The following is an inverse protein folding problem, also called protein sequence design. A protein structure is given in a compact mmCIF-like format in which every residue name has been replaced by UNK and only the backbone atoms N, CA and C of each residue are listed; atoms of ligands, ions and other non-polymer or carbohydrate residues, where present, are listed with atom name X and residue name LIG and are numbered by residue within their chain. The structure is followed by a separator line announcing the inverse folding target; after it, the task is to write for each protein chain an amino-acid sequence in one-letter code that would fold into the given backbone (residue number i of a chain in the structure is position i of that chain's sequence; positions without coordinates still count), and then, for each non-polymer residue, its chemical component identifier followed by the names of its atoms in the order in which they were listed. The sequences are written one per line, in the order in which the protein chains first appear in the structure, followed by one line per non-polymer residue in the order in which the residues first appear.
data_IF_704985348753
#
_entry.id   IF_704985348753
#
_cell.length_a   1.000
_cell.length_b   1.000
_cell.length_c   1.000
_cell.angle_alpha   90.00
_cell.angle_beta   90.00
_cell.angle_gamma   90.00
#
_symmetry.space_group_name_H-M   'P 1'
#
loop_
_entity.id
_entity.type
_entity.pdbx_description
1 polymer ?
#
# COMPACT_ATOMS: atom_id res chain seq x y z
N UNK A 1 4.79 24.82 27.03
CA UNK A 1 3.80 25.18 26.28
C UNK A 1 4.10 26.22 25.27
N UNK A 2 5.55 26.45 24.70
CA UNK A 2 6.38 26.63 23.76
C UNK A 2 6.20 25.68 22.63
N UNK A 3 6.74 24.41 23.04
CA UNK A 3 6.79 23.58 22.11
C UNK A 3 5.82 23.28 20.66
N UNK A 4 4.61 23.32 21.63
CA UNK A 4 3.64 23.31 21.15
C UNK A 4 2.56 24.07 20.23
N UNK A 5 3.52 25.10 20.39
CA UNK A 5 2.98 26.31 19.52
C UNK A 5 4.23 26.48 18.33
N UNK A 6 5.41 25.88 18.50
CA UNK A 6 6.32 26.07 17.47
C UNK A 6 6.12 24.60 16.72
N UNK A 7 5.03 23.17 16.79
CA UNK A 7 5.06 22.51 16.33
C UNK A 7 3.79 22.47 15.49
N UNK A 8 3.18 23.83 15.73
CA UNK A 8 1.64 23.91 15.27
C UNK A 8 2.13 25.30 14.27
N UNK A 9 2.95 25.74 14.27
CA UNK A 9 3.66 26.96 13.41
C UNK A 9 3.96 26.08 11.95
N UNK A 10 4.97 25.00 12.75
CA UNK A 10 5.21 24.11 11.72
C UNK A 10 4.18 23.28 10.53
N UNK A 11 3.41 22.68 11.39
CA UNK A 11 2.43 22.29 10.83
C UNK A 11 1.50 23.29 9.87
N UNK A 12 1.14 24.20 10.36
CA UNK A 12 0.71 25.48 9.68
C UNK A 12 1.99 26.21 8.24
N UNK A 13 3.00 25.70 8.61
CA UNK A 13 3.57 26.14 7.43
C UNK A 13 4.02 24.44 6.75
N UNK A 14 3.92 23.31 7.07
CA UNK A 14 3.73 22.28 5.89
C UNK A 14 2.32 22.34 5.56
N UNK A 15 1.11 22.94 6.18
CA UNK A 15 -0.19 23.06 5.51
C UNK A 15 -0.22 23.65 4.27
N UNK A 16 0.63 25.18 4.45
CA UNK A 16 0.78 26.02 3.58
C UNK A 16 1.92 25.91 2.48
N UNK A 17 3.04 25.26 2.65
CA UNK A 17 3.62 24.57 2.25
C UNK A 17 2.73 23.36 0.88
N UNK A 18 2.24 22.58 1.56
CA UNK A 18 0.83 21.22 0.82
C UNK A 18 0.14 22.16 0.08
N UNK A 19 0.07 23.29 0.49
CA UNK A 19 -1.10 24.48 -0.70
C UNK A 19 -0.04 24.66 -1.60
N UNK A 20 1.28 25.57 -1.42
CA UNK A 20 1.75 26.15 -2.44
C UNK A 20 2.92 24.61 -3.57
N UNK A 21 2.87 23.78 -2.78
CA UNK A 21 4.09 22.52 -3.44
C UNK A 21 3.03 21.67 -4.77
N UNK A 22 1.69 21.57 -4.17
CA UNK A 22 0.67 20.97 -4.62
C UNK A 22 0.45 21.54 -5.81
N UNK A 23 1.20 22.37 -6.47
CA UNK A 23 1.46 22.76 -8.26
C UNK A 23 1.93 21.31 -8.62
N UNK A 24 2.58 20.79 -8.57
CA UNK A 24 3.30 19.73 -8.87
C UNK A 24 2.31 17.98 -8.50
N UNK A 25 1.05 18.24 -8.27
CA UNK A 25 0.28 17.49 -7.71
C UNK A 25 -1.20 17.47 -7.39
N UNK A 26 -1.40 18.34 -8.50
CA UNK A 26 -2.96 19.47 -8.61
C UNK A 26 -3.92 18.23 -8.58
N UNK A 27 -3.54 16.98 -9.07
CA UNK A 27 -4.41 16.00 -9.06
C UNK A 27 -4.92 15.57 -7.88
N UNK A 28 -4.52 15.62 -7.14
CA UNK A 28 -5.12 15.20 -5.63
C UNK A 28 -5.63 16.10 -4.56
N UNK A 29 -5.35 17.43 -5.23
CA UNK A 29 -6.37 18.37 -4.81
C UNK A 29 -7.65 18.55 -5.18
N UNK A 30 -7.81 17.99 -6.62
CA UNK A 30 -9.29 17.91 -7.22
C UNK A 30 -10.33 16.98 -6.60
N UNK A 31 -11.76 16.65 -7.16
CA UNK A 31 -12.53 15.87 -7.28
C UNK A 31 -13.25 14.34 -8.23
N UNK A 32 -13.28 13.60 -8.12
CA UNK A 32 -13.71 12.36 -8.92
C UNK A 32 -14.76 12.88 -9.23
N UNK A 33 -14.97 12.87 -10.60
CA UNK A 33 -15.99 13.07 -11.62
C UNK A 33 -16.28 11.85 -12.00
N UNK A 34 -17.84 11.16 -12.14
CA UNK A 34 -18.73 10.11 -12.51
C UNK A 34 -17.44 9.14 -12.88
N UNK A 35 -17.12 9.24 -11.71
CA UNK A 35 -16.04 7.72 -11.14
C UNK A 35 -14.79 7.36 -12.75
N UNK A 36 -14.89 8.46 -13.63
CA UNK A 36 -13.86 8.14 -14.27
C UNK A 36 -12.84 9.28 -14.70
N UNK A 37 -13.52 10.58 -14.62
CA UNK A 37 -12.48 11.13 -14.28
C UNK A 37 -12.10 12.43 -13.16
N UNK A 38 -11.01 13.28 -13.23
CA UNK A 38 -10.68 13.81 -12.03
C UNK A 38 -10.91 15.54 -12.73
N UNK A 39 -12.04 16.21 -11.52
CA UNK A 39 -12.13 17.55 -11.77
C UNK A 39 -10.42 18.30 -10.78
N UNK A 40 -9.59 19.24 -11.18
CA UNK A 40 -8.45 19.64 -11.11
C UNK A 40 -9.37 21.16 -11.17
N UNK A 41 -10.49 21.22 -9.83
CA UNK A 41 -11.07 22.26 -9.53
C UNK A 41 -10.67 23.59 -8.43
N UNK A 42 -9.60 23.21 -7.91
CA UNK A 42 -8.90 23.58 -6.59
C UNK A 42 -9.38 23.27 -5.42
N UNK A 43 -10.27 22.73 -5.48
CA UNK A 43 -11.19 22.39 -4.09
C UNK A 43 -10.23 22.20 -3.03
N UNK A 44 -8.89 21.75 -3.25
CA UNK A 44 -7.72 20.91 -2.22
C UNK A 44 -7.96 20.13 -1.55
N UNK A 45 -6.88 19.80 -0.69
CA UNK A 45 -7.09 18.91 0.09
C UNK A 45 -7.52 19.38 1.50
N UNK A 46 -8.27 17.97 2.33
CA UNK A 46 -8.58 18.76 3.42
C UNK A 46 -7.60 18.34 4.31
N UNK A 47 -7.44 19.13 5.54
CA UNK A 47 -6.65 19.22 6.47
C UNK A 47 -7.28 19.44 7.84
N UNK A 48 -7.38 18.51 8.71
CA UNK A 48 -8.33 18.39 9.89
C UNK A 48 -7.05 18.14 11.25
N UNK A 49 -7.09 19.05 11.91
CA UNK A 49 -6.23 19.57 13.39
C UNK A 49 -7.11 19.18 14.44
N UNK A 50 -6.84 17.93 15.55
CA UNK A 50 -7.37 17.25 16.28
C UNK A 50 -6.68 17.14 17.60
N UNK A 51 -6.50 17.89 18.23
CA UNK A 51 -6.12 17.07 20.23
C UNK A 51 -6.79 15.81 20.62
N UNK A 52 -5.81 15.29 21.35
CA UNK A 52 -5.97 14.12 21.74
C UNK A 52 -5.80 14.46 23.07
N UNK A 53 -6.52 14.25 24.16
CA UNK A 53 -6.22 14.21 25.34
C UNK A 53 -5.66 12.71 26.34
N UNK A 54 -4.12 12.61 25.79
CA UNK A 54 -3.73 11.43 26.19
C UNK A 54 -1.53 11.64 26.18
N UNK A 55 -1.17 11.07 26.07
CA UNK A 55 0.62 10.85 25.94
C UNK A 55 0.43 9.62 24.80
N UNK A 56 1.45 10.23 23.81
CA UNK A 56 1.80 9.28 22.37
C UNK A 56 2.20 7.31 23.37
N UNK A 57 3.25 7.84 23.84
CA UNK A 57 3.83 6.62 24.69
C UNK A 57 2.61 5.85 24.53
N UNK A 58 1.45 6.26 26.08
CA UNK A 58 0.56 5.02 26.17
C UNK A 58 -0.61 5.02 25.02
N UNK A 59 -0.82 5.56 24.32
CA UNK A 59 -1.39 4.81 22.63
C UNK A 59 -0.98 4.45 22.44
N UNK A 60 0.74 4.16 22.01
CA UNK A 60 0.80 3.42 21.15
C UNK A 60 1.42 1.80 22.17
N UNK A 61 1.44 2.23 22.97
CA UNK A 61 1.36 0.68 24.65
C UNK A 61 0.38 -0.11 24.36
N UNK A 62 -1.58 0.34 24.07
CA UNK A 62 -2.37 -0.18 23.50
C UNK A 62 -1.92 -1.55 22.56
N UNK A 63 -2.25 -2.59 22.86
CA UNK A 63 -2.86 -3.43 22.13
C UNK A 63 -2.91 -2.97 20.56
N UNK A 64 -1.81 -3.56 19.32
CA UNK A 64 -2.47 -2.89 18.26
C UNK A 64 -3.88 -2.62 17.39
N UNK A 65 -4.87 -3.08 18.89
CA UNK A 65 -6.19 -2.98 17.96
C UNK A 65 -6.24 -1.69 16.98
N UNK A 66 -6.34 -1.94 15.75
CA UNK A 66 -6.51 -1.53 14.24
C UNK A 66 -7.43 -0.84 14.39
N UNK A 67 -8.63 -1.36 15.35
CA UNK A 67 -9.79 0.17 15.39
C UNK A 67 -9.83 1.97 15.83
N UNK A 68 -8.77 1.14 17.36
CA UNK A 68 -8.39 2.35 17.99
C UNK A 68 -7.04 3.23 17.04
N UNK A 69 -6.88 2.67 15.50
CA UNK A 69 -5.48 3.21 14.38
C UNK A 69 -6.66 4.12 13.30
N UNK A 70 -8.21 3.36 13.30
CA UNK A 70 -8.89 4.07 12.82
C UNK A 70 -9.52 5.85 13.48
N UNK A 71 -9.05 6.21 14.57
CA UNK A 71 -9.37 6.99 15.03
C UNK A 71 -8.37 8.32 14.75
N UNK A 72 -7.16 8.04 14.50
CA UNK A 72 -6.25 8.59 13.75
C UNK A 72 -6.55 9.08 12.33
N UNK A 73 -7.65 8.45 11.69
CA UNK A 73 -7.72 8.84 10.09
C UNK A 73 -8.95 9.78 10.08
N UNK A 74 -8.75 10.76 9.27
CA UNK A 74 -9.60 11.62 9.06
C UNK A 74 -11.29 10.45 8.34
N UNK A 75 -11.24 9.81 7.80
CA UNK A 75 -12.25 8.77 7.50
C UNK A 75 -12.11 7.48 7.62
N UNK A 76 -13.34 7.00 7.98
CA UNK A 76 -13.36 5.58 8.25
C UNK A 76 -13.31 4.45 6.83
N UNK A 77 -12.36 3.41 6.88
CA UNK A 77 -12.52 2.60 5.77
C UNK A 77 -13.31 2.30 5.10
N UNK A 78 -13.62 2.70 3.69
CA UNK A 78 -15.07 2.00 2.70
C UNK A 78 -16.43 3.02 3.18
N UNK A 79 -16.02 4.19 3.14
CA UNK A 79 -17.22 5.17 3.57
C UNK A 79 -17.75 5.47 2.15
N UNK A 80 -19.70 5.13 1.97
CA UNK A 80 -19.97 5.00 1.07
C UNK A 80 -19.79 6.32 0.25
N UNK A 81 -19.23 7.44 0.69
CA UNK A 81 -19.40 8.58 0.49
C UNK A 81 -18.02 8.92 -0.69
N UNK A 82 -17.34 7.95 -0.20
CA UNK A 82 -15.93 8.08 -1.06
C UNK A 82 -15.70 8.46 -2.35
N UNK A 83 -16.76 8.64 -3.57
CA UNK A 83 -16.81 8.84 -4.57
C UNK A 83 -16.97 10.36 -4.71
N UNK A 84 -17.33 11.37 -3.25
CA UNK A 84 -17.49 12.64 -3.04
C UNK A 84 -16.58 13.76 -2.32
N UNK A 85 -15.73 12.55 -1.61
CA UNK A 85 -14.55 12.95 -0.81
C UNK A 85 -13.49 13.89 -1.61
N UNK A 86 -12.52 14.77 -1.01
CA UNK A 86 -11.37 15.06 -1.27
C UNK A 86 -10.70 14.02 -1.55
N UNK A 87 -10.19 14.03 -2.63
CA UNK A 87 -9.00 12.52 -3.58
C UNK A 87 -7.68 12.28 -1.73
N UNK A 88 -6.85 13.34 -1.31
CA UNK A 88 -6.67 13.62 -0.02
C UNK A 88 -7.21 14.49 0.98
N UNK A 89 -7.29 13.54 2.40
CA UNK A 89 -7.46 13.90 3.32
C UNK A 89 -6.48 13.79 4.37
N UNK A 90 -6.20 14.54 4.90
CA UNK A 90 -4.97 14.62 6.18
C UNK A 90 -5.42 15.08 7.57
N UNK A 91 -5.30 14.59 8.75
CA UNK A 91 -5.37 14.26 10.23
C UNK A 91 -4.03 14.46 11.04
N UNK A 92 -4.12 15.69 11.20
CA UNK A 92 -3.31 15.78 12.34
C UNK A 92 -3.49 15.95 14.29
N UNK A 93 -3.19 15.08 14.66
CA UNK A 93 -3.57 14.94 15.91
C UNK A 93 -2.69 14.78 16.58
N UNK A 94 -2.46 15.84 17.76
CA UNK A 94 -1.96 16.21 18.65
C UNK A 94 -1.94 15.63 20.14
N UNK A 95 -1.28 15.46 20.96
CA UNK A 95 -0.88 14.90 22.04
C UNK A 95 -0.64 15.43 22.97
N UNK A 96 -1.26 15.27 24.04
CA UNK A 96 -0.36 16.69 25.85
C UNK A 96 1.35 16.65 25.81
N UNK A 97 2.10 15.34 25.29
CA UNK A 97 3.31 15.44 25.29
C UNK A 97 4.11 15.86 24.39
N UNK A 98 3.29 16.55 23.43
CA UNK A 98 3.92 17.29 22.16
C UNK A 98 4.05 16.23 21.14
N UNK A 99 3.80 14.71 21.34
CA UNK A 99 3.77 14.33 20.36
C UNK A 99 2.56 14.31 19.24
N UNK A 100 2.76 13.82 17.82
CA UNK A 100 1.97 14.13 16.91
C UNK A 100 1.74 13.02 15.82
N UNK A 101 0.26 12.72 15.87
CA UNK A 101 0.02 11.32 14.65
C UNK A 101 -0.08 12.36 13.49
N UNK A 102 0.00 11.75 12.48
CA UNK A 102 -0.62 12.51 11.41
C UNK A 102 -1.27 11.17 10.41
N UNK A 103 -2.51 11.16 10.05
CA UNK A 103 -2.97 9.82 9.42
C UNK A 103 -3.74 10.82 7.95
N UNK A 104 -3.04 9.71 6.91
CA UNK A 104 -3.08 10.17 5.54
C UNK A 104 -3.92 9.26 4.76
N UNK A 105 -5.64 9.86 4.06
CA UNK A 105 -6.45 8.92 3.39
C UNK A 105 -5.88 9.76 1.51
N UNK A 106 -5.87 8.76 1.28
CA UNK A 106 -5.65 9.20 -0.55
C UNK A 106 -6.05 7.82 -0.93
N UNK A 107 -7.02 8.31 -1.96
CA UNK A 107 -8.23 7.53 -2.62
C UNK A 107 -7.46 6.85 -3.56
N UNK A 108 -7.58 5.60 -3.23
CA UNK A 108 -7.08 4.64 -4.13
C UNK A 108 -7.65 4.57 -5.09
N UNK A 109 -9.37 4.69 -5.89
CA UNK A 109 -9.24 5.23 -7.37
C UNK A 109 -8.23 5.99 -8.69
N UNK A 110 -7.35 6.39 -7.47
CA UNK A 110 -6.21 7.47 -8.48
C UNK A 110 -4.89 7.33 -8.38
N UNK A 111 -4.11 6.56 -6.81
CA UNK A 111 -2.98 6.42 -6.58
C UNK A 111 -3.19 4.63 -5.75
N UNK A 112 -1.87 4.25 -6.55
CA UNK A 112 -1.56 2.93 -5.97
C UNK A 112 -0.57 3.44 -4.24
N UNK A 113 -0.17 2.56 -3.81
CA UNK A 113 0.31 2.32 -2.15
C UNK A 113 1.77 3.22 -2.99
N UNK A 114 2.64 2.97 -4.53
CA UNK A 114 3.97 3.51 -4.62
C UNK A 114 4.04 5.03 -5.06
N UNK A 115 2.12 5.54 -5.32
CA UNK A 115 1.63 6.70 -5.35
C UNK A 115 1.55 7.72 -3.98
N UNK A 116 1.27 7.33 -2.83
CA UNK A 116 1.15 7.29 -1.55
C UNK A 116 2.48 7.64 -1.02
N UNK A 117 3.80 6.52 -1.27
CA UNK A 117 5.05 6.84 -1.04
C UNK A 117 6.06 8.11 -1.92
N UNK A 118 5.18 8.59 -3.10
CA UNK A 118 5.78 9.34 -3.96
C UNK A 118 5.35 10.91 -2.96
N UNK A 119 3.62 11.22 -2.79
CA UNK A 119 3.55 11.92 -2.00
C UNK A 119 3.82 12.24 -0.64
N UNK A 120 4.31 11.32 -0.31
CA UNK A 120 4.77 11.47 1.56
C UNK A 120 6.21 12.17 1.55
N UNK A 121 6.92 11.50 0.51
CA UNK A 121 8.42 11.93 0.17
C UNK A 121 8.22 13.79 -0.06
N UNK A 122 7.68 13.98 -1.15
CA UNK A 122 7.01 15.26 -1.64
C UNK A 122 6.81 16.25 -1.12
N UNK A 123 5.54 15.55 0.44
CA UNK A 123 5.23 16.65 1.34
C UNK A 123 6.08 16.77 2.01
N UNK A 124 7.11 15.74 2.40
CA UNK A 124 8.32 16.01 3.28
C UNK A 124 9.09 16.68 3.21
N UNK A 125 9.85 16.57 2.03
CA UNK A 125 10.87 17.50 1.32
C UNK A 125 10.07 19.12 1.34
N UNK A 126 9.41 18.94 0.62
CA UNK A 126 8.35 20.70 0.69
C UNK A 126 8.83 21.04 2.38
N UNK A 127 7.98 20.53 2.73
CA UNK A 127 7.39 21.49 4.74
C UNK A 127 9.49 21.60 5.00
N UNK A 128 10.08 20.56 4.89
CA UNK A 128 11.91 20.71 5.78
C UNK A 128 12.35 21.80 4.50
N UNK A 129 12.28 22.32 3.57
CA UNK A 129 12.57 23.04 3.11
C UNK A 129 13.89 22.43 2.20
N UNK A 130 13.94 20.96 2.04
CA UNK A 130 15.26 19.87 1.31
C UNK A 130 15.07 20.54 -0.34
N UNK A 131 16.56 20.41 -0.92
CA UNK A 131 17.10 20.12 -2.08
C UNK A 131 16.48 18.68 -2.47
N UNK A 132 16.59 17.87 -1.99
CA UNK A 132 16.10 16.64 -2.42
C UNK A 132 14.93 16.39 -2.85
N UNK A 133 14.17 17.28 -3.76
CA UNK A 133 12.80 17.28 -4.25
C UNK A 133 12.41 16.18 -5.12
N UNK A 134 11.50 15.43 -4.50
CA UNK A 134 11.26 14.18 -5.89
C UNK A 134 10.02 14.62 -6.55
N UNK A 135 10.11 14.39 -7.93
CA UNK A 135 9.97 15.58 -8.69
C UNK A 135 8.29 14.17 -9.22
N UNK A 136 6.90 14.16 -8.77
CA UNK A 136 6.05 13.13 -9.58
C UNK A 136 5.87 13.27 -11.23
N UNK A 137 5.27 12.31 -11.92
CA UNK A 137 5.53 12.17 -12.79
C UNK A 137 3.81 12.13 -13.11
N UNK A 138 3.07 13.24 -13.66
CA UNK A 138 1.48 12.88 -13.82
C UNK A 138 1.42 13.05 -15.34
N UNK A 139 1.86 12.09 -16.34
CA UNK A 139 1.67 11.60 -17.74
C UNK A 139 1.07 10.22 -17.81
N UNK A 140 1.01 9.26 -16.62
CA UNK A 140 0.11 8.09 -16.82
C UNK A 140 -0.82 7.72 -18.26
N UNK A 141 -1.57 8.63 -18.30
CA UNK A 141 -2.40 8.88 -19.62
C UNK A 141 -2.36 8.25 -20.87
N UNK A 142 -0.60 8.69 -20.93
CA UNK A 142 0.26 8.67 -22.10
C UNK A 142 0.55 7.16 -22.56
N UNK A 143 0.78 6.78 -21.30
CA UNK A 143 1.13 4.92 -21.39
C UNK A 143 -0.09 4.33 -21.56
N UNK A 144 -0.85 4.79 -20.82
CA UNK A 144 -2.15 3.83 -20.56
C UNK A 144 -3.66 4.95 -20.73
N UNK A 145 -3.82 5.19 -21.93
CA UNK A 145 -4.92 5.89 -22.62
C UNK A 145 -6.18 5.29 -22.11
N UNK A 146 -7.17 6.06 -21.43
CA UNK A 146 -8.39 5.59 -21.06
C UNK A 146 -9.02 5.09 -22.12
N UNK A 147 -9.61 4.18 -21.81
CA UNK A 147 -10.96 3.27 -23.12
C UNK A 147 -12.04 3.23 -22.08
N UNK A 148 -12.97 3.32 -23.68
CA UNK A 148 -14.42 2.99 -23.16
C UNK A 148 -14.55 1.29 -22.72
N UNK A 149 -14.12 0.63 -21.73
CA UNK A 149 -14.05 -0.42 -21.49
C UNK A 149 -15.36 -0.13 -20.40
N UNK A 150 -16.42 -1.59 -20.59
CA UNK A 150 -17.34 -1.70 -19.49
C UNK A 150 -16.65 -1.68 -18.15
N UNK A 151 -17.13 -0.82 -17.31
CA UNK A 151 -16.50 -0.51 -15.89
C UNK A 151 -17.05 -1.67 -14.95
N UNK A 152 -16.18 -2.94 -15.25
CA UNK A 152 -16.36 -4.04 -14.20
C UNK A 152 -15.99 -3.77 -12.99
N UNK A 153 -16.32 -2.25 -12.37
CA UNK A 153 -16.54 -2.06 -10.96
C UNK A 153 -16.68 -2.89 -9.77
N UNK A 154 -17.17 -4.03 -10.28
CA UNK A 154 -17.91 -5.02 -9.52
C UNK A 154 -17.04 -6.05 -9.40
N UNK A 155 -15.64 -6.52 -10.68
CA UNK A 155 -15.37 -7.75 -10.26
C UNK A 155 -13.81 -7.59 -9.20
N UNK A 156 -13.80 -6.75 -8.65
CA UNK A 156 -12.46 -6.67 -7.90
C UNK A 156 -13.05 -5.98 -6.57
N UNK A 157 -14.13 -6.19 -6.52
CA UNK A 157 -14.57 -6.20 -4.32
C UNK A 157 -14.68 -7.10 -3.37
N UNK A 158 -13.06 -6.51 -2.67
CA UNK A 158 -13.61 -7.36 -1.42
C UNK A 158 -14.51 -7.86 -0.89
N UNK A 159 -14.62 -8.59 -0.30
CA UNK A 159 -15.87 -9.12 0.55
C UNK A 159 -15.48 -8.47 1.85
N UNK A 160 -16.07 -7.49 2.68
CA UNK A 160 -16.24 -6.78 3.92
C UNK A 160 -16.16 -8.49 5.01
N UNK A 161 -15.29 -8.24 6.05
CA UNK A 161 -15.37 -9.82 6.76
C UNK A 161 -15.41 -9.01 8.30
N UNK A 162 -16.27 -9.73 9.27
CA UNK A 162 -15.67 -9.86 10.49
C UNK A 162 -14.45 -10.29 10.61
N UNK A 163 -13.33 -9.73 10.54
CA UNK A 163 -11.99 -9.83 10.93
C UNK A 163 -11.26 -9.29 11.94
N UNK A 164 -10.05 -9.97 12.88
CA UNK A 164 -9.13 -9.33 13.72
C UNK A 164 -7.85 -8.89 12.93
N UNK A 165 -7.30 -7.92 12.46
CA UNK A 165 -6.06 -7.66 12.18
C UNK A 165 -4.83 -8.05 13.20
N UNK A 166 -3.74 -8.82 12.77
CA UNK A 166 -2.50 -8.87 14.13
C UNK A 166 -1.41 -8.40 13.25
N UNK A 167 -0.17 -7.59 13.98
CA UNK A 167 0.92 -7.17 13.43
C UNK A 167 1.39 -8.45 13.70
N UNK A 168 2.71 -8.80 13.29
CA UNK A 168 3.33 -9.41 13.28
C UNK A 168 4.86 -8.61 12.72
N UNK A 169 5.93 -8.71 13.90
CA UNK A 169 7.29 -8.11 13.20
C UNK A 169 8.45 -9.16 13.16
N UNK A 170 9.11 -8.88 12.28
CA UNK A 170 10.47 -9.65 11.90
C UNK A 170 11.45 -9.09 11.75
N UNK A 171 12.23 -9.47 13.36
CA UNK A 171 13.66 -8.58 13.00
C UNK A 171 14.79 -8.81 12.39
N UNK A 172 15.70 -8.43 11.89
CA UNK A 172 17.11 -9.08 11.13
C UNK A 172 17.51 -10.05 10.89
N UNK A 173 17.61 -10.61 12.55
CA UNK A 173 17.96 -12.01 12.44
C UNK A 173 17.18 -12.95 12.19
N UNK A 174 15.91 -12.93 12.26
CA UNK A 174 14.73 -13.85 11.77
C UNK A 174 15.19 -14.10 10.42
N UNK A 175 14.80 -12.84 9.62
CA UNK A 175 14.63 -12.38 8.40
C UNK A 175 16.27 -13.22 7.79
N UNK A 176 16.93 -12.99 7.99
CA UNK A 176 18.33 -13.43 7.51
C UNK A 176 18.45 -15.19 7.99
N UNK A 177 18.20 -15.52 9.13
CA UNK A 177 17.87 -16.97 9.04
C UNK A 177 16.56 -17.34 8.68
N UNK A 178 15.60 -16.80 7.66
CA UNK A 178 14.19 -17.77 6.84
C UNK A 178 15.23 -17.64 5.83
N UNK A 179 16.01 -16.65 5.26
CA UNK A 179 16.77 -16.56 3.43
C UNK A 179 17.35 -17.71 3.42
N UNK A 180 18.60 -17.88 4.52
CA UNK A 180 19.38 -18.64 4.47
C UNK A 180 18.66 -20.62 4.53
N UNK A 181 17.51 -20.48 5.32
CA UNK A 181 16.82 -21.70 5.51
C UNK A 181 16.05 -22.29 4.15
N UNK A 182 15.76 -20.64 3.58
CA UNK A 182 14.47 -21.46 2.06
C UNK A 182 15.17 -20.82 1.01
N UNK A 183 16.75 -21.02 1.02
CA UNK A 183 17.80 -20.48 -0.22
C UNK A 183 17.65 -21.97 -1.06
N UNK A 184 17.65 -22.52 -2.34
CA UNK A 184 17.42 -23.54 -2.93
C UNK A 184 18.12 -23.37 -4.34
N UNK A 185 18.60 -24.58 -5.31
CA UNK A 185 18.97 -24.28 -6.60
C UNK A 185 18.43 -23.77 -7.49
N UNK A 186 16.84 -23.59 -7.26
CA UNK A 186 16.35 -22.79 -7.76
C UNK A 186 16.09 -21.11 -7.35
N UNK A 187 15.99 -21.14 -6.44
CA UNK A 187 16.38 -19.79 -5.70
C UNK A 187 17.88 -19.10 -4.85
N UNK A 188 18.10 -19.05 -5.27
CA UNK A 188 20.19 -18.78 -4.32
C UNK A 188 19.88 -17.33 -3.39
N UNK A 189 19.39 -17.12 -3.56
CA UNK A 189 18.98 -15.90 -3.08
C UNK A 189 17.51 -15.08 -2.80
N UNK A 190 16.77 -15.78 -2.12
CA UNK A 190 15.55 -15.05 -1.61
C UNK A 190 15.35 -14.16 -1.22
N UNK A 191 14.62 -12.87 -1.50
CA UNK A 191 14.16 -11.70 -1.03
C UNK A 191 13.89 -11.41 0.45
N UNK A 192 13.52 -10.31 0.77
CA UNK A 192 12.93 -10.57 2.25
C UNK A 192 11.32 -10.74 2.38
N UNK A 193 11.01 -10.08 1.15
CA UNK A 193 9.44 -10.04 0.98
C UNK A 193 8.65 -11.41 0.46
N UNK A 194 9.89 -12.05 -0.53
CA UNK A 194 9.43 -13.59 -0.66
C UNK A 194 9.37 -14.51 0.48
N UNK A 195 10.11 -14.37 1.20
CA UNK A 195 10.63 -15.38 2.10
C UNK A 195 9.13 -15.11 3.45
N UNK A 196 8.98 -13.83 3.88
CA UNK A 196 7.72 -13.20 4.68
C UNK A 196 6.59 -13.62 3.77
N UNK A 197 6.03 -13.22 2.55
CA UNK A 197 5.18 -14.11 2.36
C UNK A 197 4.85 -15.80 1.65
N UNK A 198 6.01 -16.16 1.83
CA UNK A 198 6.05 -17.94 1.81
C UNK A 198 5.60 -17.80 3.15
N UNK A 199 6.26 -17.79 4.56
CA UNK A 199 5.98 -17.93 5.70
C UNK A 199 4.41 -17.44 5.98
N UNK A 200 3.76 -16.99 5.60
CA UNK A 200 2.89 -15.90 6.33
C UNK A 200 1.93 -17.01 5.22
N UNK A 201 1.65 -17.14 4.07
CA UNK A 201 1.05 -18.09 3.24
C UNK A 201 0.86 -19.58 3.21
N UNK A 202 2.16 -20.12 4.02
CA UNK A 202 2.56 -21.69 4.51
C UNK A 202 1.48 -21.22 6.20
N UNK A 203 1.64 -20.40 6.87
CA UNK A 203 0.64 -20.21 8.19
C UNK A 203 -0.88 -20.49 7.72
N UNK A 204 -1.07 -19.29 7.21
CA UNK A 204 -2.69 -19.60 6.71
C UNK A 204 -3.09 -20.47 5.88
N UNK A 205 -1.95 -21.48 5.20
CA UNK A 205 -2.81 -22.93 4.89
C UNK A 205 -2.91 -23.95 5.90
N UNK A 206 -1.95 -23.89 6.43
CA UNK A 206 -1.95 -24.91 8.00
C UNK A 206 -2.56 -24.51 8.69
N UNK A 207 -3.33 -23.61 9.22
CA UNK A 207 -3.97 -22.88 9.98
C UNK A 207 -5.98 -23.24 9.67
N UNK A 208 -6.07 -22.96 8.22
CA UNK A 208 -7.25 -23.32 7.69
C UNK A 208 -7.11 -25.00 7.80
N UNK A 209 -6.41 -25.64 7.35
CA UNK A 209 -6.31 -27.10 7.41
C UNK A 209 -6.88 -27.58 8.86
N UNK A 210 -6.14 -27.17 9.97
CA UNK A 210 -6.67 -27.37 11.27
C UNK A 210 -7.67 -26.98 11.41
N UNK A 211 -8.41 -25.98 10.83
CA UNK A 211 -9.90 -25.18 11.54
C UNK A 211 -11.02 -26.19 10.42
N UNK A 212 -10.77 -26.86 9.67
CA UNK A 212 -11.86 -27.41 8.54
C UNK A 212 -11.43 -29.24 8.40
N UNK A 213 -10.60 -29.04 8.71
CA UNK A 213 -10.46 -30.60 8.62
C UNK A 213 -10.08 -31.48 7.14
N UNK A 214 -9.50 -30.62 6.65
CA UNK A 214 -8.98 -30.88 4.76
C UNK A 214 -8.46 -29.94 4.52
N UNK A 215 -7.57 -29.76 3.42
CA UNK A 215 -6.36 -28.59 2.67
C UNK A 215 -7.70 -28.38 1.54
N UNK A 216 -7.46 -26.99 1.62
CA UNK A 216 -8.38 -25.90 1.06
C UNK A 216 -7.32 -25.63 0.04
N UNK A 217 -7.78 -24.94 -1.50
CA UNK A 217 -6.50 -24.65 -2.45
C UNK A 217 -6.27 -22.95 -2.15
N UNK A 218 -5.48 -22.85 -1.83
CA UNK A 218 -4.71 -21.44 -1.70
C UNK A 218 -3.81 -21.15 -2.71
N UNK A 219 -4.17 -19.42 -3.31
CA UNK A 219 -2.94 -18.90 -4.43
C UNK A 219 -2.64 -17.96 -3.79
N UNK A 220 -1.13 -17.51 -3.25
CA UNK A 220 -1.18 -16.33 -3.14
C UNK A 220 -0.63 -15.29 -4.12
N UNK A 221 -1.50 -14.11 -3.82
CA UNK A 221 -1.19 -13.26 -5.63
C UNK A 221 -0.75 -11.99 -4.56
N UNK A 222 0.34 -11.65 -4.97
CA UNK A 222 1.37 -10.39 -4.26
C UNK A 222 0.96 -9.67 -5.46
N UNK A 223 0.62 -8.24 -5.06
CA UNK A 223 1.05 -6.97 -5.90
C UNK A 223 2.44 -6.28 -5.76
N UNK A 224 2.44 -5.89 -7.53
CA UNK A 224 4.16 -5.44 -7.72
C UNK A 224 3.50 -3.89 -8.45
N UNK A 225 4.62 -3.30 -8.43
CA UNK A 225 4.89 -2.09 -9.24
C UNK A 225 5.24 -2.64 -10.63
N UNK A 226 4.26 -1.78 -11.58
CA UNK A 226 4.54 -2.26 -13.02
C UNK A 226 5.23 -1.31 -13.72
N UNK A 227 5.62 -0.38 -13.18
CA UNK A 227 6.35 0.51 -13.98
C UNK A 227 7.74 0.11 -13.48
N UNK A 228 8.75 -0.60 -12.41
CA UNK A 228 10.18 -1.28 -12.77
C UNK A 228 10.08 -2.47 -12.98
N UNK A 229 8.89 -3.17 -14.23
CA UNK A 229 8.71 -4.28 -15.06
C UNK A 229 9.07 -4.25 -16.53
N UNK A 230 7.88 -3.17 -16.59
CA UNK A 230 8.00 -2.62 -18.11
C UNK A 230 9.24 -2.91 -18.91
N UNK A 231 8.87 -3.48 -20.08
CA UNK A 231 10.16 -3.74 -20.91
C UNK A 231 11.29 -2.65 -21.17
N UNK A 232 10.59 -1.23 -21.30
CA UNK A 232 11.40 -0.39 -20.71
C UNK A 232 10.49 0.57 -19.64
N UNK A 233 11.28 0.40 -18.58
CA UNK A 233 10.75 1.39 -17.29
C UNK A 233 10.60 2.31 -17.16
N UNK A 234 8.83 2.76 -16.83
CA UNK A 234 8.14 3.56 -16.63
C UNK A 234 9.29 4.73 -15.51
N UNK A 235 9.02 5.61 -15.30
CA UNK A 235 9.43 6.78 -14.05
C UNK A 235 9.20 6.22 -12.94
N UNK A 236 9.66 6.01 -11.97
CA UNK A 236 9.71 5.68 -10.37
C UNK A 236 8.97 6.60 -9.51
N UNK A 237 8.55 7.62 -10.23
CA UNK A 237 7.76 8.90 -9.40
C UNK A 237 6.43 9.08 -10.37
N UNK A 238 6.32 7.94 -11.39
CA UNK A 238 4.83 7.94 -12.21
C UNK A 238 4.00 7.42 -11.08
N UNK A 239 2.88 8.83 -11.25
CA UNK A 239 1.75 8.91 -10.19
C UNK A 239 0.49 8.33 -11.25
N UNK A 240 -0.40 7.04 -10.12
CA UNK A 240 -1.52 7.00 -10.82
C UNK A 240 -1.87 5.17 -10.10
N UNK A 241 -2.60 4.61 -10.51
CA UNK A 241 -2.68 3.08 -9.94
C UNK A 241 -1.59 2.15 -10.96
N UNK A 242 -0.34 1.71 -11.19
CA UNK A 242 0.40 1.45 -11.75
C UNK A 242 0.80 -0.20 -10.84
N UNK A 243 -0.44 -0.91 -10.56
CA UNK A 243 -0.02 -2.02 -9.95
C UNK A 243 -0.61 -3.51 -10.91
N UNK A 244 -0.02 -4.33 -11.15
CA UNK A 244 0.00 -5.83 -11.18
C UNK A 244 -0.33 -6.36 -10.48
N UNK A 245 -0.22 -7.58 -10.68
CA UNK A 245 0.15 -9.15 -9.60
C UNK A 245 0.21 -10.28 -10.52
N UNK A 246 0.84 -11.30 -9.62
CA UNK A 246 1.09 -12.41 -10.07
C UNK A 246 0.26 -13.54 -9.16
N UNK A 247 1.06 -14.79 -9.59
CA UNK A 247 0.08 -15.84 -8.66
C UNK A 247 1.17 -16.81 -9.10
N UNK A 248 1.33 -17.07 -7.02
CA UNK A 248 1.90 -18.72 -7.15
C UNK A 248 1.13 -19.33 -6.49
N UNK A 249 1.03 -20.50 -6.97
CA UNK A 249 0.64 -21.87 -6.47
C UNK A 249 1.17 -23.09 -6.43
N UNK A 250 0.65 -23.98 -5.61
CA UNK A 250 1.43 -25.20 -5.35
C UNK A 250 -0.02 -26.57 -5.13
N UNK A 251 0.48 -27.34 -5.87
CA UNK A 251 -0.35 -28.29 -5.50
C UNK A 251 -0.67 -29.34 -4.45
N UNK A 252 0.84 -28.98 -3.16
CA UNK A 252 1.18 -29.30 -2.09
C UNK A 252 0.08 -28.93 -1.40
N UNK A 253 -0.42 -29.72 -0.13
CA UNK A 253 -1.63 -29.87 0.97
C UNK A 253 -0.81 -29.40 1.73
N UNK A 254 0.27 -28.97 2.28
CA UNK A 254 1.57 -28.92 3.03
C UNK A 254 3.09 -28.69 2.26
N UNK A 255 2.96 -27.19 1.81
CA UNK A 255 3.97 -26.90 1.56
C UNK A 255 4.94 -26.76 2.22
N UNK A 256 6.49 -26.72 2.22
CA UNK A 256 7.41 -25.51 2.90
C UNK A 256 7.58 -24.82 2.39
N UNK A 257 8.46 -24.00 3.25
CA UNK A 257 8.35 -22.34 2.94
C UNK A 257 9.71 -22.27 1.72
N UNK A 258 10.50 -23.01 1.18
CA UNK A 258 11.23 -23.17 -0.06
C UNK A 258 10.19 -23.52 -0.93
N UNK A 259 9.47 -24.43 -1.28
CA UNK A 259 8.59 -24.41 -2.54
C UNK A 259 7.87 -23.43 -2.52
N UNK A 260 7.29 -22.98 -1.61
CA UNK A 260 6.33 -21.14 -1.64
C UNK A 260 7.72 -19.87 -2.29
N UNK A 261 8.26 -20.17 -1.96
CA UNK A 261 9.11 -19.13 -2.66
C UNK A 261 9.93 -19.33 -3.54
N UNK A 262 10.20 -20.57 -4.31
CA UNK A 262 10.44 -20.76 -5.69
C UNK A 262 9.29 -20.79 -6.76
N UNK A 263 7.52 -21.07 -6.03
CA UNK A 263 6.56 -20.59 -6.67
C UNK A 263 6.63 -18.65 -6.55
N UNK A 264 6.65 -18.33 -5.85
CA UNK A 264 6.86 -17.07 -6.06
C UNK A 264 7.80 -16.76 -6.42
N UNK A 265 9.06 -16.78 -6.80
CA UNK A 265 10.20 -16.63 -7.51
C UNK A 265 9.40 -16.61 -9.29
N UNK A 266 8.88 -18.28 -9.39
CA UNK A 266 9.07 -18.58 -10.81
C UNK A 266 7.49 -17.59 -11.16
N UNK A 267 6.67 -17.46 -10.41
CA UNK A 267 5.50 -16.75 -11.11
C UNK A 267 5.66 -15.28 -11.03
N UNK A 268 6.32 -14.39 -10.27
CA UNK A 268 7.01 -12.78 -10.88
C UNK A 268 7.87 -13.05 -12.01
N UNK A 269 9.22 -14.01 -12.95
CA UNK A 269 9.57 -14.44 -13.56
C UNK A 269 8.79 -14.44 -14.94
N UNK A 270 7.63 -15.42 -14.64
CA UNK A 270 6.41 -15.18 -16.02
C UNK A 270 5.58 -13.94 -16.15
N UNK A 271 5.41 -13.73 -14.76
CA UNK A 271 4.59 -12.18 -15.18
C UNK A 271 6.29 -11.08 -16.19
N UNK A 272 6.59 -11.05 -15.97
CA UNK A 272 7.75 -10.23 -16.31
C UNK A 272 8.61 -10.89 -17.57
N UNK A 273 7.98 -11.97 -18.01
CA UNK A 273 8.38 -12.26 -19.75
C UNK A 273 7.21 -12.49 -20.34
N UNK A 274 6.20 -12.48 -19.71
CA UNK A 274 4.42 -12.76 -20.85
C UNK A 274 4.12 -11.31 -20.77
N UNK A 275 3.68 -10.49 -19.73
CA UNK A 275 2.62 -9.60 -19.07
C UNK A 275 3.30 -8.50 -19.43
N UNK A 276 4.70 -8.52 -18.47
CA UNK A 276 5.21 -6.90 -18.19
C UNK A 276 5.48 -6.49 -19.72
N UNK A 277 6.05 -7.37 -20.95
CA UNK A 277 6.37 -6.98 -22.03
C UNK A 277 5.07 -6.41 -23.08
N UNK A 278 3.90 -6.61 -23.00
CA UNK A 278 2.39 -6.62 -23.18
C UNK A 278 2.03 -5.20 -22.70
N UNK A 279 3.00 -4.81 -21.70
CA UNK A 279 2.54 -3.19 -20.98
C UNK A 279 2.93 -2.20 -22.00
N UNK A 280 2.92 -2.27 -23.08
CA UNK A 280 3.51 -1.28 -24.35
C UNK A 280 2.54 -0.94 -24.95
N UNK A 281 2.16 -0.07 -25.73
CA UNK A 281 1.37 -0.07 -27.14
C UNK A 281 -0.01 0.01 -26.94
N UNK A 282 -0.50 -0.17 -28.14
CA UNK A 282 -2.44 -0.13 -27.91
C UNK A 282 -2.68 -1.08 -27.12
N UNK A 283 -2.09 -2.07 -26.94
CA UNK A 283 -2.62 -3.35 -26.21
C UNK A 283 -2.62 -3.18 -24.76
N UNK A 284 -1.79 -2.47 -24.25
CA UNK A 284 -1.50 -2.40 -22.96
C UNK A 284 -2.87 -2.28 -21.97
N UNK A 285 -3.62 -1.45 -22.45
CA UNK A 285 -4.95 -1.36 -21.16
C UNK A 285 -6.16 -2.37 -21.15
N UNK A 286 -5.79 -3.53 -22.36
CA UNK A 286 -6.62 -4.58 -22.38
C UNK A 286 -6.21 -5.51 -21.67
N UNK A 287 -4.58 -5.55 -21.66
CA UNK A 287 -3.87 -6.47 -20.85
C UNK A 287 -4.62 -6.54 -19.29
N UNK A 288 -4.10 -4.88 -18.72
CA UNK A 288 -4.69 -4.72 -17.72
C UNK A 288 -6.14 -4.75 -17.31
N UNK A 289 -7.10 -4.68 -18.42
CA UNK A 289 -8.28 -4.41 -18.47
C UNK A 289 -8.72 -6.55 -17.96
N UNK A 290 -7.89 -7.58 -18.49
CA UNK A 290 -7.93 -8.43 -18.70
C UNK A 290 -7.53 -9.44 -17.12
N UNK A 291 -6.26 -9.12 -16.63
CA UNK A 291 -5.26 -9.56 -15.42
C UNK A 291 -6.81 -8.99 -14.62
N UNK A 292 -7.50 -7.49 -14.70
CA UNK A 292 -8.28 -7.51 -13.34
C UNK A 292 -9.52 -8.12 -13.38
N UNK A 293 -10.27 -8.50 -14.35
CA UNK A 293 -11.04 -9.75 -14.70
C UNK A 293 -11.23 -10.72 -14.52
N UNK A 294 -9.91 -11.31 -14.80
CA UNK A 294 -9.17 -13.01 -14.14
C UNK A 294 -9.15 -12.82 -13.05
N UNK A 295 -8.62 -11.80 -12.30
CA UNK A 295 -7.80 -11.82 -11.01
C UNK A 295 -9.37 -11.73 -10.13
N UNK A 296 -10.35 -10.94 -10.49
CA UNK A 296 -11.81 -10.53 -9.49
C UNK A 296 -13.05 -11.91 -9.59
N UNK A 297 -12.52 -13.04 -10.67
CA UNK A 297 -13.41 -14.23 -10.97
C UNK A 297 -12.82 -14.93 -10.32
N UNK A 298 -11.50 -14.53 -10.09
CA UNK A 298 -10.93 -15.92 -8.83
C UNK A 298 -10.96 -15.22 -7.45
N UNK A 299 -11.17 -14.47 -6.89
CA UNK A 299 -11.36 -13.70 -5.99
C UNK A 299 -12.70 -14.18 -5.72
N UNK A 300 -14.06 -14.38 -6.62
CA UNK A 300 -14.97 -14.91 -5.96
C UNK A 300 -15.74 -16.20 -6.32
N UNK A 301 -14.17 -17.27 -6.76
CA UNK A 301 -14.55 -18.63 -6.57
C UNK A 301 -14.58 -19.00 -4.97
N UNK A 302 -15.47 -20.28 -5.01
CA UNK A 302 -15.50 -20.79 -3.38
C UNK A 302 -14.96 -21.66 -3.27
N UNK A 303 -14.23 -22.22 -4.31
CA UNK A 303 -13.26 -23.70 -3.99
C UNK A 303 -11.78 -22.69 -3.91
N UNK A 304 -11.64 -21.87 -3.87
CA UNK A 304 -9.99 -21.54 -3.98
C UNK A 304 -10.21 -20.43 -2.71
N UNK A 305 -8.97 -20.17 -2.39
CA UNK A 305 -8.80 -18.93 -1.27
C UNK A 305 -7.46 -18.16 -1.91
N UNK A 306 -7.90 -17.14 -2.15
CA UNK A 306 -6.86 -15.62 -2.67
C UNK A 306 -6.17 -15.29 -1.29
N UNK A 307 -4.86 -15.36 -0.94
CA UNK A 307 -4.12 -14.44 -0.20
C UNK A 307 -3.82 -13.46 -1.21
N UNK A 308 -4.03 -11.96 -0.41
CA UNK A 308 -3.60 -10.65 -1.16
C UNK A 308 -2.46 -9.92 -0.40
N UNK A 309 -1.03 -10.03 -1.47
CA UNK A 309 -0.01 -9.85 -0.48
C UNK A 309 0.55 -7.81 -1.57
N UNK A 310 0.69 -6.72 -0.27
CA UNK A 310 0.66 -5.69 -0.30
C UNK A 310 1.92 -4.86 -0.11
N UNK A 311 3.10 -4.65 -0.66
CA UNK A 311 4.02 -3.57 0.01
C UNK A 311 4.05 -2.89 0.32
N UNK A 312 4.44 -2.05 1.76
CA UNK A 312 4.38 -0.87 1.74
C UNK A 312 5.70 -0.58 2.06
N UNK A 313 7.07 -1.13 1.54
CA UNK A 313 8.27 -0.81 1.94
C UNK A 313 8.82 -0.41 1.22
N UNK A 314 8.62 1.67 1.38
CA UNK A 314 8.93 2.93 0.64
C UNK A 314 9.74 3.33 1.15
N UNK A 315 10.28 3.13 2.73
CA UNK A 315 11.64 3.49 3.27
C UNK A 315 10.72 5.02 3.95
N UNK A 316 9.71 4.87 4.42
CA UNK A 316 8.53 5.83 5.15
C UNK A 316 9.57 6.48 6.41
N UNK A 317 10.15 5.35 7.23
CA UNK A 317 10.88 6.03 8.43
C UNK A 317 12.27 6.75 8.03
N UNK A 318 13.09 6.90 6.94
CA UNK A 318 14.01 7.54 6.38
C UNK A 318 13.76 8.89 5.58
N UNK A 319 12.64 8.64 5.24
CA UNK A 319 12.85 9.59 3.83
C UNK A 319 11.59 10.66 4.15
N UNK A 320 10.58 10.26 5.08
CA UNK A 320 9.56 10.81 5.92
C UNK A 320 10.38 11.97 7.41
N UNK A 321 11.09 13.50 7.01
CA UNK A 321 11.20 14.19 8.07
C UNK A 321 10.62 15.82 7.04
N UNK A 322 9.22 16.33 8.04
CA UNK A 322 9.08 17.61 7.81
C UNK A 322 9.35 18.82 8.48
N UNK A 323 11.14 18.25 8.96
CA UNK A 323 11.82 19.48 9.63
C UNK A 323 11.56 19.19 11.04
N UNK A 324 10.88 18.48 11.59
CA UNK A 324 10.44 18.39 13.45
C UNK A 324 11.28 16.72 13.59
N UNK A 325 11.67 15.73 12.64
CA UNK A 325 11.72 14.37 12.86
C UNK A 325 11.63 13.34 12.45
N UNK A 326 11.72 12.23 12.05
CA UNK A 326 11.55 11.42 11.77
C UNK A 326 10.46 10.46 12.38
N UNK A 327 9.58 10.14 11.82
CA UNK A 327 9.02 9.09 12.33
C UNK A 327 9.19 7.94 13.29
N UNK A 328 8.79 8.04 14.80
CA UNK A 328 8.80 6.95 15.25
C UNK A 328 8.54 5.49 15.13
N UNK A 329 7.26 5.99 14.52
CA UNK A 329 6.28 4.61 14.10
C UNK A 329 5.57 5.02 12.66
N UNK A 330 5.46 4.03 11.98
CA UNK A 330 4.34 4.07 11.01
C UNK A 330 3.51 2.69 10.84
N UNK A 331 2.18 2.96 10.76
CA UNK A 331 1.36 1.93 10.34
C UNK A 331 0.08 1.88 9.63
N UNK A 332 -0.05 1.12 8.86
CA UNK A 332 -1.75 1.37 8.46
C UNK A 332 -3.07 0.46 9.15
N UNK A 333 -4.13 1.00 9.57
CA UNK A 333 -5.25 0.39 10.22
C UNK A 333 -6.06 -0.28 9.09
N UNK A 334 -6.73 -1.33 9.93
CA UNK A 334 -7.34 -2.46 9.19
C UNK A 334 -8.20 -2.19 8.40
N UNK A 335 -8.18 -2.94 6.86
CA UNK A 335 -9.19 -2.40 5.93
C UNK A 335 -10.60 -3.27 6.37
N UNK A 336 -10.59 -3.71 7.21
CA UNK A 336 -11.64 -5.04 7.06
C UNK A 336 -12.09 -5.67 6.44
N UNK A 337 -11.24 -6.48 5.61
CA UNK A 337 -11.23 -7.55 4.64
C UNK A 337 -10.26 -8.72 5.22
N UNK A 338 -10.89 -10.17 4.93
CA UNK A 338 -10.42 -11.46 4.90
C UNK A 338 -9.17 -11.62 4.07
N UNK A 339 -7.96 -12.04 4.03
CA UNK A 339 -7.40 -12.83 3.31
C UNK A 339 -6.30 -11.49 2.73
N UNK A 340 -6.22 -10.29 3.16
CA UNK A 340 -5.23 -9.45 3.08
C UNK A 340 -4.30 -9.29 3.53
N UNK A 341 -2.76 -9.21 3.47
CA UNK A 341 -1.61 -9.10 4.29
C UNK A 341 -1.11 -8.04 3.46
N UNK A 342 -0.79 -7.04 4.33
CA UNK A 342 0.26 -6.20 4.07
C UNK A 342 1.49 -6.06 4.91
N UNK A 343 2.76 -5.93 3.94
CA UNK A 343 4.19 -5.88 4.37
C UNK A 343 4.46 -4.31 4.66
N UNK A 344 4.97 -4.48 5.79
CA UNK A 344 5.86 -2.91 6.10
C UNK A 344 6.73 -2.81 6.89
N UNK A 345 7.44 -1.76 6.23
CA UNK A 345 9.37 -1.40 6.94
C UNK A 345 8.98 -1.33 8.58
N UNK A 346 10.06 -1.50 8.94
CA UNK A 346 10.11 -1.40 10.73
C UNK A 346 11.26 0.14 10.45
N UNK A 347 11.27 0.08 11.42
CA UNK A 347 12.41 1.74 11.64
C UNK A 347 13.65 1.58 11.20
N UNK A 348 14.29 -0.17 11.23
CA UNK A 348 15.73 -0.73 11.26
C UNK A 348 15.57 -1.21 9.51
N UNK A 349 14.58 -0.96 8.76
CA UNK A 349 14.56 -0.90 7.57
C UNK A 349 13.94 -2.71 7.30
N UNK A 350 13.59 -3.21 8.36
CA UNK A 350 13.49 -5.24 8.70
C UNK A 350 11.96 -5.37 8.09
N UNK A 351 11.19 -6.18 8.12
CA UNK A 351 9.36 -6.61 7.89
C UNK A 351 8.97 -6.91 8.97
#
# INVERSE_FOLDING_TARGET
MNDSIELRFKIKTAKEITIGSLDSLLLIAGRINDNITIECDDGGAQFVEVRFGGLLSRFLEQPADLKILQRLLPIAFGSQKAGTWPLLVVRATFFNCGGLAVGVCLSHKCADATTMGIFMKCWAAASSGSAQVVSPVLNAPSYFPPKDIPFIGATFELKKAECVTKRYVFDKEKIVALKAKTASDSVQQPTRVEVVTALIGKCVMSASRSNLGFAKKFVLSPSINICRRADLPLSDNLVGNLIGYFLAETNEDEPEVETLVAELRKGIREYSENKAKRLRGDGASEVICKDLIEGGELIRRDDIRVLIFTSLCFDLYEVVDFGWGKPIWVTMPATGHSNVVTLMDTRGGWS
#
